data_IF_225795504853
#
_entry.id   IF_225795504853
#
_cell.length_a   1.000
_cell.length_b   1.000
_cell.length_c   1.000
_cell.angle_alpha   90.00
_cell.angle_beta   90.00
_cell.angle_gamma   90.00
#
_symmetry.space_group_name_H-M   'P 1'
#
loop_
_entity.id
_entity.type
_entity.pdbx_description
1 polymer ?
#
# COMPACT_ATOMS: atom_id res chain seq x y z
N UNK A 1 17.86 18.88 -22.97
CA UNK A 1 17.64 17.47 -22.26
C UNK A 1 17.09 17.41 -21.07
N UNK A 2 15.83 17.96 -20.83
CA UNK A 2 15.11 17.73 -19.89
C UNK A 2 15.66 16.44 -18.61
N UNK A 3 16.32 16.11 -18.36
CA UNK A 3 17.03 14.79 -17.45
C UNK A 3 15.73 14.46 -17.05
N UNK A 4 15.02 13.12 -17.09
CA UNK A 4 14.04 12.60 -16.42
C UNK A 4 14.46 12.81 -14.62
N UNK A 5 13.79 13.88 -13.95
CA UNK A 5 14.00 14.27 -12.34
C UNK A 5 13.03 13.51 -11.73
N UNK A 6 13.36 12.25 -10.85
CA UNK A 6 12.79 12.04 -9.85
C UNK A 6 11.70 12.62 -8.87
N UNK A 7 10.87 12.80 -8.41
CA UNK A 7 9.94 13.55 -7.76
C UNK A 7 9.50 12.52 -6.47
N UNK A 8 10.39 12.25 -5.76
CA UNK A 8 10.27 11.40 -4.41
C UNK A 8 9.15 12.28 -3.35
N UNK A 9 8.81 13.32 -3.35
CA UNK A 9 7.52 14.22 -3.10
C UNK A 9 6.20 13.06 -3.58
N UNK A 10 6.03 13.36 -4.82
CA UNK A 10 4.92 12.40 -5.78
C UNK A 10 4.61 11.43 -5.79
N UNK A 11 5.85 10.40 -5.12
CA UNK A 11 5.66 8.94 -4.62
C UNK A 11 5.51 8.87 -3.51
N UNK A 12 5.74 10.00 -2.61
CA UNK A 12 5.23 9.75 -1.49
C UNK A 12 3.97 10.03 -1.43
N UNK A 13 3.54 10.80 -1.96
CA UNK A 13 1.91 11.08 -1.61
C UNK A 13 1.01 10.07 -2.60
N UNK A 14 1.36 9.12 -3.63
CA UNK A 14 1.06 8.14 -3.87
C UNK A 14 0.97 6.58 -3.32
N UNK A 15 2.04 6.87 -2.29
CA UNK A 15 2.27 5.70 -1.38
C UNK A 15 1.21 5.91 -0.43
N UNK A 16 0.96 7.10 0.21
CA UNK A 16 -0.08 7.60 1.35
C UNK A 16 -1.38 7.30 0.54
N UNK A 17 -1.83 7.08 -0.70
CA UNK A 17 -3.18 6.97 -1.00
C UNK A 17 -3.01 5.21 -1.29
N UNK A 18 -2.18 4.67 -1.26
CA UNK A 18 -2.23 3.34 -1.03
C UNK A 18 -2.45 2.68 0.28
N UNK A 19 -1.63 3.47 0.75
CA UNK A 19 -2.32 3.16 2.39
C UNK A 19 -3.28 3.68 3.19
N UNK A 20 -4.42 4.65 2.58
CA UNK A 20 -6.11 5.15 2.36
C UNK A 20 -5.95 4.27 1.88
N UNK A 21 -6.08 3.10 1.06
CA UNK A 21 -6.98 2.33 0.27
C UNK A 21 -7.23 0.92 1.22
N UNK A 22 -5.30 0.93 1.55
CA UNK A 22 -5.07 -0.55 2.28
C UNK A 22 -5.77 -0.48 3.78
N UNK A 23 -6.54 1.10 4.41
CA UNK A 23 -6.68 0.95 5.61
C UNK A 23 -8.41 0.82 5.22
N UNK A 24 -9.32 1.33 4.11
CA UNK A 24 -10.09 0.98 3.87
C UNK A 24 -10.41 -0.28 3.46
N UNK A 25 -9.59 -0.95 3.01
CA UNK A 25 -10.06 -2.40 2.43
C UNK A 25 -9.77 -3.05 3.77
N UNK A 26 -8.63 -2.90 4.83
CA UNK A 26 -8.97 -3.52 6.76
C UNK A 26 -9.92 -3.26 7.26
N UNK A 27 -10.64 -1.79 7.40
CA UNK A 27 -12.04 -1.63 7.66
C UNK A 27 -13.39 -2.37 7.02
N UNK A 28 -13.32 -2.75 5.92
CA UNK A 28 -14.03 -3.91 4.54
C UNK A 28 -13.89 -5.46 5.62
N UNK A 29 -12.97 -5.61 5.33
CA UNK A 29 -12.13 -6.84 5.86
C UNK A 29 -12.70 -7.32 7.26
N UNK A 30 -12.86 -6.40 8.45
CA UNK A 30 -13.64 -6.44 9.98
C UNK A 30 -14.47 -6.17 9.85
N UNK A 31 -15.37 -5.24 8.79
CA UNK A 31 -16.67 -5.74 8.98
C UNK A 31 -17.35 -6.86 8.41
N UNK A 32 -16.53 -7.33 7.67
CA UNK A 32 -17.07 -9.19 7.49
C UNK A 32 -16.73 -10.13 8.45
N UNK A 33 -15.66 -9.90 8.97
CA UNK A 33 -15.39 -10.86 10.53
C UNK A 33 -16.25 -11.02 11.05
N UNK A 34 -17.03 -12.37 11.33
CA UNK A 34 -17.67 -12.54 11.94
C UNK A 34 -19.27 -11.94 11.72
N UNK A 35 -19.64 -11.68 10.26
CA UNK A 35 -20.87 -11.66 10.04
C UNK A 35 -21.62 -12.70 10.26
N UNK A 36 -21.08 -14.10 9.67
CA UNK A 36 -21.81 -15.50 9.93
C UNK A 36 -22.01 -16.08 11.26
N UNK A 37 -21.45 -15.16 12.15
CA UNK A 37 -21.32 -16.21 13.91
C UNK A 37 -22.76 -14.98 14.59
N UNK A 38 -23.17 -14.10 13.62
CA UNK A 38 -24.24 -13.44 14.45
C UNK A 38 -25.50 -14.95 14.10
N UNK A 39 -26.38 -14.67 14.95
CA UNK A 39 -28.12 -15.09 14.85
C UNK A 39 -28.47 -14.51 13.47
N UNK A 40 -28.18 -15.27 12.67
CA UNK A 40 -28.91 -14.74 11.03
C UNK A 40 -30.09 -15.46 10.43
N UNK A 41 -30.87 -16.37 11.49
CA UNK A 41 -31.79 -16.53 11.64
C UNK A 41 -31.54 -18.57 11.31
N UNK A 42 -32.58 -19.35 10.55
CA UNK A 42 -31.67 -20.90 10.39
C UNK A 42 -30.60 -21.30 9.86
N UNK A 43 -30.08 -22.27 9.80
CA UNK A 43 -28.65 -22.51 10.06
C UNK A 43 -28.16 -22.88 8.43
N UNK A 44 -29.19 -22.85 7.80
CA UNK A 44 -29.04 -23.13 6.35
C UNK A 44 -28.92 -21.40 5.69
N UNK A 45 -29.50 -20.59 5.99
CA UNK A 45 -29.31 -18.65 5.75
C UNK A 45 -27.80 -18.81 6.59
N UNK A 46 -27.30 -18.71 7.41
CA UNK A 46 -26.14 -18.84 8.00
C UNK A 46 -24.91 -19.03 7.08
N UNK A 47 -25.58 -20.41 6.77
CA UNK A 47 -23.95 -21.34 5.58
C UNK A 47 -23.86 -20.61 4.72
N UNK A 48 -25.38 -20.75 4.02
CA UNK A 48 -25.02 -19.82 2.57
C UNK A 48 -24.64 -18.56 2.64
N UNK A 49 -24.83 -17.43 3.61
CA UNK A 49 -24.33 -16.09 4.17
C UNK A 49 -22.61 -16.12 4.14
N UNK A 50 -22.04 -17.48 4.64
CA UNK A 50 -20.76 -18.02 5.06
C UNK A 50 -19.98 -18.11 4.08
N UNK A 51 -20.73 -18.80 3.03
CA UNK A 51 -19.97 -19.11 1.71
C UNK A 51 -19.67 -18.14 1.13
N UNK A 52 -21.25 -16.85 0.81
CA UNK A 52 -21.29 -15.98 0.06
C UNK A 52 -19.97 -14.84 0.33
N UNK A 53 -19.69 -14.69 2.11
CA UNK A 53 -18.66 -13.83 2.68
C UNK A 53 -17.69 -14.21 2.35
N UNK A 54 -17.49 -15.33 2.87
CA UNK A 54 -15.63 -16.11 2.62
C UNK A 54 -14.63 -15.76 1.74
N UNK A 55 -15.52 -16.13 0.36
CA UNK A 55 -14.58 -15.43 -0.95
C UNK A 55 -14.71 -13.98 -0.69
N UNK A 56 -15.45 -13.24 -0.75
CA UNK A 56 -15.13 -11.38 -0.46
C UNK A 56 -14.00 -11.41 0.68
N UNK A 57 -14.16 -11.96 1.51
CA UNK A 57 -13.85 -11.61 3.06
C UNK A 57 -11.84 -11.88 2.30
N UNK A 58 -11.98 -13.41 1.64
CA UNK A 58 -10.38 -13.56 1.33
C UNK A 58 -9.80 -12.28 -0.08
N UNK A 59 -10.42 -11.92 -0.64
CA UNK A 59 -10.51 -11.70 -1.85
C UNK A 59 -10.32 -9.73 -1.33
N UNK A 60 -10.27 -9.11 -0.49
CA UNK A 60 -10.13 -8.04 0.58
C UNK A 60 -9.48 -7.99 1.11
N UNK A 61 -8.92 -9.06 1.91
CA UNK A 61 -7.83 -9.34 2.25
C UNK A 61 -6.27 -9.17 0.68
N UNK A 62 -6.48 -9.95 0.16
CA UNK A 62 -5.86 -10.12 -0.58
C UNK A 62 -5.24 -9.04 -0.95
N UNK A 63 -6.04 -8.19 -1.51
CA UNK A 63 -6.41 -6.43 -2.13
C UNK A 63 -5.53 -5.82 -1.04
N UNK A 64 -6.10 -5.64 0.21
CA UNK A 64 -5.39 -5.37 1.74
C UNK A 64 -3.78 -5.45 0.71
N UNK A 65 -3.54 -6.76 1.01
CA UNK A 65 -1.93 -6.58 1.23
C UNK A 65 -1.05 -6.45 -0.17
N UNK A 66 -2.06 -6.25 -1.30
CA UNK A 66 -1.48 -5.81 -2.54
C UNK A 66 -1.03 -4.36 -2.07
N UNK A 67 -2.12 -3.92 -1.64
CA UNK A 67 -1.96 -2.43 -1.63
C UNK A 67 -1.22 -1.57 -0.77
N UNK A 68 -0.89 -2.56 0.62
CA UNK A 68 0.37 -2.00 1.34
C UNK A 68 1.85 -2.53 1.02
N UNK A 69 1.63 -3.58 -0.12
CA UNK A 69 2.90 -3.95 -0.77
C UNK A 69 3.31 -3.31 -1.68
N UNK A 70 2.07 -2.32 -2.76
CA UNK A 70 2.23 -1.32 -3.29
C UNK A 70 3.32 0.09 -2.76
N UNK A 71 2.65 0.48 -1.72
CA UNK A 71 3.05 1.95 -0.66
C UNK A 71 4.14 1.37 -0.20
N UNK A 72 4.65 0.10 0.45
CA UNK A 72 6.34 -0.05 0.57
C UNK A 72 7.41 -0.20 -0.16
N UNK A 73 7.34 -0.48 -1.41
CA UNK A 73 7.79 -0.64 -2.80
C UNK A 73 7.99 1.01 -3.27
N UNK A 74 6.80 1.98 -3.23
CA UNK A 74 7.04 3.35 -3.92
C UNK A 74 7.39 3.93 -2.73
N UNK A 75 7.30 3.42 -1.18
CA UNK A 75 8.51 4.29 -0.57
C UNK A 75 9.97 4.06 -0.53
N UNK A 76 9.92 3.06 -0.87
CA UNK A 76 11.43 2.27 -1.10
C UNK A 76 11.76 2.78 -2.17
N UNK A 77 11.44 2.95 -3.49
CA UNK A 77 11.82 3.47 -4.74
C UNK A 77 11.96 5.15 -4.22
N UNK A 78 10.86 6.08 -3.70
CA UNK A 78 10.97 7.56 -3.10
C UNK A 78 12.75 7.50 -2.21
N UNK A 79 12.81 6.75 -1.56
CA UNK A 79 14.00 6.80 -0.80
C UNK A 79 15.30 6.59 -1.28
N UNK A 80 15.07 5.56 -2.21
CA UNK A 80 16.84 5.33 -3.12
C UNK A 80 17.26 6.52 -4.48
N UNK A 81 15.81 7.33 -4.60
CA UNK A 81 16.32 8.71 -5.60
C UNK A 81 16.86 9.84 -4.63
N UNK A 82 16.04 10.18 -4.03
CA UNK A 82 16.63 10.60 -2.86
C UNK A 82 18.16 10.19 -2.43
N UNK A 83 18.87 9.14 -1.87
CA UNK A 83 19.65 8.37 -1.24
C UNK A 83 20.72 8.92 -2.92
N UNK A 84 20.34 8.34 -3.99
CA UNK A 84 21.39 8.81 -5.45
C UNK A 84 21.56 10.51 -5.48
N UNK A 85 20.05 11.06 -5.41
CA UNK A 85 20.57 12.63 -5.55
C UNK A 85 21.56 12.90 -4.37
N UNK A 86 21.39 12.99 -3.16
CA UNK A 86 22.49 13.09 -2.22
C UNK A 86 23.57 12.66 -2.40
N UNK A 87 23.34 11.27 -3.14
CA UNK A 87 25.43 11.08 -3.27
C UNK A 87 25.97 11.93 -4.44
N UNK A 88 25.27 11.96 -5.89
CA UNK A 88 25.48 12.75 -6.61
C UNK A 88 25.88 14.43 -6.08
N UNK A 89 25.10 15.02 -5.23
CA UNK A 89 25.52 16.41 -4.51
C UNK A 89 26.77 16.37 -3.98
N UNK A 90 27.49 14.89 -3.12
CA UNK A 90 28.27 14.71 -2.34
C UNK A 90 29.66 14.65 -3.37
N UNK A 91 29.43 13.92 -4.23
CA UNK A 91 30.17 13.85 -5.47
C UNK A 91 30.72 15.23 -6.02
N UNK A 92 29.87 15.89 -6.39
CA UNK A 92 30.01 17.45 -6.87
C UNK A 92 30.61 18.10 -5.90
N UNK A 93 30.10 18.52 -4.41
CA UNK A 93 31.14 19.27 -4.25
C UNK A 93 32.42 18.41 -3.70
N UNK A 94 32.61 17.64 -2.95
CA UNK A 94 34.03 16.94 -3.83
C UNK A 94 35.18 17.16 -4.66
N UNK A 95 34.97 17.19 -5.86
CA UNK A 95 35.54 17.63 -7.29
C UNK A 95 35.29 19.27 -7.33
N UNK A 96 34.06 20.16 -7.02
CA UNK A 96 34.37 21.20 -6.44
C UNK A 96 35.61 22.51 -5.39
N UNK A 97 35.54 21.50 -4.55
CA UNK A 97 36.20 21.76 -2.89
C UNK A 97 37.79 21.14 -3.23
N UNK A 98 38.33 20.79 -4.36
CA UNK A 98 39.30 20.62 -4.78
C UNK A 98 40.68 21.34 -5.64
N UNK A 99 40.54 22.24 -5.48
CA UNK A 99 41.08 23.25 -5.95
C UNK A 99 41.66 24.73 -5.06
#
# INVERSE_FOLDING_TARGET
MSGYRAEPERLRALARRFEDVADDLGDAARLTDGVASGELGPPGIATALDGLIRPWASSVAAAHAEAAGAAAGILTAAKSYEDAEDDAVRTLRRVDGSF
#
